data_IF_762103655854
#
_entry.id   IF_762103655854
#
_cell.length_a   1.000
_cell.length_b   1.000
_cell.length_c   1.000
_cell.angle_alpha   90.00
_cell.angle_beta   90.00
_cell.angle_gamma   90.00
#
_symmetry.space_group_name_H-M   'P 1'
#
loop_
_entity.id
_entity.type
_entity.pdbx_description
1 polymer ?
#
# COMPACT_ATOMS: atom_id res chain seq x y z
N UNK A 1 3.74 -23.67 -18.88
CA UNK A 1 2.82 -22.97 -19.56
C UNK A 1 1.13 -23.49 -18.91
N UNK A 2 0.82 -21.75 -19.18
CA UNK A 2 -0.29 -20.86 -18.77
C UNK A 2 -1.54 -22.01 -19.43
N UNK A 3 -2.34 -22.20 -18.08
CA UNK A 3 -3.53 -22.57 -18.42
C UNK A 3 -4.49 -21.54 -19.74
N UNK A 4 -4.26 -20.47 -19.47
CA UNK A 4 -4.90 -19.63 -20.79
C UNK A 4 -4.19 -19.92 -22.10
N UNK A 5 -2.81 -20.38 -21.98
CA UNK A 5 -2.47 -20.49 -23.26
C UNK A 5 -2.40 -22.02 -23.77
N UNK A 6 -3.17 -23.20 -22.97
CA UNK A 6 -3.55 -23.66 -22.95
C UNK A 6 -5.25 -23.86 -23.73
N UNK A 7 -5.83 -23.13 -23.29
CA UNK A 7 -7.35 -22.98 -23.37
C UNK A 7 -7.51 -22.20 -24.31
N UNK A 8 -6.60 -21.19 -25.17
CA UNK A 8 -6.63 -20.59 -26.82
C UNK A 8 -5.90 -21.67 -27.83
N UNK A 9 -4.77 -22.39 -27.30
CA UNK A 9 -4.16 -23.56 -28.19
C UNK A 9 -5.78 -24.32 -28.70
N UNK A 10 -6.27 -25.06 -27.05
CA UNK A 10 -7.16 -26.23 -27.60
C UNK A 10 -9.12 -25.50 -28.16
N UNK A 11 -8.60 -23.82 -27.92
CA UNK A 11 -9.43 -23.30 -28.89
C UNK A 11 -9.24 -23.02 -30.47
N UNK A 12 -7.93 -22.82 -30.98
CA UNK A 12 -7.33 -22.89 -32.40
C UNK A 12 -7.40 -24.05 -32.42
N UNK A 13 -6.73 -24.89 -32.00
CA UNK A 13 -7.01 -26.76 -32.73
C UNK A 13 -8.62 -26.97 -32.98
N UNK A 14 -9.41 -26.52 -31.93
CA UNK A 14 -10.81 -26.58 -32.54
C UNK A 14 -11.34 -26.50 -33.71
N UNK A 15 -11.42 -24.97 -33.71
CA UNK A 15 -11.40 -24.34 -35.11
C UNK A 15 -10.74 -24.91 -36.10
N UNK A 16 -9.31 -24.80 -35.95
CA UNK A 16 -9.06 -25.37 -37.30
C UNK A 16 -9.21 -26.61 -37.82
N UNK A 17 -9.41 -27.79 -36.58
CA UNK A 17 -9.88 -29.04 -37.05
C UNK A 17 -11.67 -28.90 -37.93
N UNK A 18 -12.47 -27.70 -37.02
CA UNK A 18 -13.85 -27.44 -37.79
C UNK A 18 -13.85 -27.17 -39.46
N UNK A 19 -13.04 -26.17 -39.49
CA UNK A 19 -12.81 -25.89 -40.79
C UNK A 19 -12.32 -26.95 -41.67
N UNK A 20 -11.52 -27.91 -41.33
CA UNK A 20 -10.99 -29.24 -42.28
C UNK A 20 -12.25 -30.35 -42.60
N UNK A 21 -12.98 -30.01 -41.26
CA UNK A 21 -14.38 -31.17 -41.58
C UNK A 21 -15.47 -30.74 -42.56
N UNK A 22 -15.39 -29.23 -42.27
CA UNK A 22 -16.55 -28.36 -42.95
C UNK A 22 -16.24 -28.60 -44.45
N UNK A 23 -14.83 -28.18 -44.75
CA UNK A 23 -14.30 -28.27 -46.44
C UNK A 23 -14.79 -29.79 -47.20
N UNK A 24 -14.34 -30.82 -46.22
CA UNK A 24 -14.43 -32.27 -46.21
C UNK A 24 -15.89 -32.63 -46.66
N UNK A 25 -16.81 -32.08 -45.52
CA UNK A 25 -18.07 -32.36 -45.79
C UNK A 25 -18.65 -31.67 -46.90
N UNK A 26 -18.44 -30.53 -46.83
CA UNK A 26 -19.04 -29.82 -48.24
C UNK A 26 -18.83 -30.15 -49.93
N UNK A 27 -17.67 -30.79 -49.95
CA UNK A 27 -16.95 -31.29 -50.84
C UNK A 27 -17.45 -32.76 -50.95
N UNK A 28 -17.90 -33.46 -50.32
CA UNK A 28 -18.80 -34.97 -50.24
C UNK A 28 -20.10 -34.54 -50.95
N UNK A 29 -20.52 -33.55 -50.04
CA UNK A 29 -21.84 -33.20 -50.45
C UNK A 29 -21.99 -32.73 -51.84
N UNK A 30 -21.44 -31.68 -52.33
CA UNK A 30 -21.26 -31.28 -53.82
C UNK A 30 -20.67 -32.35 -54.63
N UNK A 31 -20.07 -33.28 -54.32
CA UNK A 31 -19.72 -34.43 -55.02
C UNK A 31 -20.79 -35.52 -55.23
N UNK A 32 -21.66 -35.63 -54.38
CA UNK A 32 -22.72 -36.44 -54.59
C UNK A 32 -24.15 -35.91 -54.89
N UNK A 33 -24.43 -34.70 -54.90
CA UNK A 33 -25.07 -33.85 -54.81
C UNK A 33 -24.96 -33.74 -56.85
N UNK A 34 -23.92 -34.17 -57.38
CA UNK A 34 -23.69 -34.11 -58.92
C UNK A 34 -23.93 -35.12 -59.37
N UNK A 35 -23.82 -36.82 -58.66
CA UNK A 35 -23.78 -37.84 -58.97
C UNK A 35 -25.15 -38.58 -59.12
N UNK A 36 -25.91 -37.78 -58.19
CA UNK A 36 -27.71 -38.27 -57.76
C UNK A 36 -28.17 -38.02 -59.33
N UNK A 37 -28.27 -37.40 -59.84
CA UNK A 37 -28.96 -37.15 -60.97
C UNK A 37 -29.19 -37.81 -61.94
N UNK A 38 -28.59 -39.50 -62.03
CA UNK A 38 -28.19 -40.15 -63.21
C UNK A 38 -28.31 -41.94 -63.44
N UNK A 39 -28.59 -42.63 -61.96
CA UNK A 39 -28.92 -43.75 -61.74
C UNK A 39 -29.44 -44.05 -60.82
N UNK A 40 -30.40 -45.14 -61.12
CA UNK A 40 -31.56 -45.64 -59.98
C UNK A 40 -31.11 -46.10 -58.68
N UNK A 41 -31.80 -45.63 -57.51
CA UNK A 41 -31.07 -45.88 -56.35
C UNK A 41 -30.47 -47.01 -55.95
N UNK A 42 -29.28 -47.36 -56.24
CA UNK A 42 -29.31 -49.11 -55.95
C UNK A 42 -28.49 -48.73 -54.26
N UNK A 43 -28.51 -50.30 -53.94
CA UNK A 43 -28.72 -50.30 -52.34
C UNK A 43 -27.01 -49.95 -51.96
N UNK A 44 -25.93 -49.63 -52.73
CA UNK A 44 -24.62 -48.78 -52.54
C UNK A 44 -25.31 -47.29 -52.11
N UNK A 45 -25.82 -46.64 -53.00
CA UNK A 45 -25.99 -45.17 -53.06
C UNK A 45 -26.35 -44.88 -51.63
N UNK A 46 -27.44 -45.38 -51.24
CA UNK A 46 -27.90 -45.41 -49.65
C UNK A 46 -26.53 -45.64 -48.29
N UNK A 47 -25.78 -46.42 -48.86
CA UNK A 47 -24.42 -46.39 -48.04
C UNK A 47 -23.77 -45.44 -47.74
N UNK A 48 -23.75 -44.83 -49.02
CA UNK A 48 -22.39 -43.09 -49.30
C UNK A 48 -23.56 -42.30 -48.57
N UNK A 49 -24.91 -41.85 -48.99
CA UNK A 49 -26.09 -41.15 -48.21
C UNK A 49 -26.08 -40.82 -47.34
N UNK A 50 -25.83 -42.07 -46.45
CA UNK A 50 -25.73 -42.51 -44.87
C UNK A 50 -24.62 -41.81 -44.29
N UNK A 51 -23.54 -42.34 -45.09
CA UNK A 51 -21.85 -41.84 -44.83
C UNK A 51 -22.03 -40.40 -44.88
N UNK A 52 -22.65 -39.56 -45.55
CA UNK A 52 -22.35 -38.21 -45.84
C UNK A 52 -23.45 -37.27 -45.19
N UNK A 53 -24.63 -37.88 -44.77
CA UNK A 53 -25.65 -37.64 -43.10
C UNK A 53 -24.73 -37.81 -42.17
N UNK A 54 -24.30 -38.99 -41.78
CA UNK A 54 -23.20 -38.73 -40.88
C UNK A 54 -22.15 -37.85 -40.53
N UNK A 55 -21.40 -37.68 -41.55
CA UNK A 55 -20.37 -36.40 -41.61
C UNK A 55 -20.97 -34.83 -41.24
N UNK A 56 -22.14 -34.93 -41.78
CA UNK A 56 -22.65 -33.40 -41.38
C UNK A 56 -23.24 -33.45 -40.05
N UNK A 57 -23.80 -34.75 -39.47
CA UNK A 57 -23.83 -34.91 -37.68
C UNK A 57 -22.82 -34.61 -37.35
N UNK A 58 -21.78 -35.58 -37.52
CA UNK A 58 -20.47 -35.15 -36.57
C UNK A 58 -20.12 -33.57 -36.99
N UNK A 59 -19.91 -33.36 -38.10
CA UNK A 59 -20.09 -31.68 -38.23
C UNK A 59 -20.80 -30.69 -37.36
N UNK A 60 -21.84 -31.05 -37.03
CA UNK A 60 -23.01 -30.04 -36.46
C UNK A 60 -22.35 -30.37 -35.01
N UNK A 61 -22.48 -31.65 -34.41
CA UNK A 61 -22.04 -31.43 -33.08
C UNK A 61 -20.57 -31.26 -32.21
N UNK A 62 -19.79 -31.19 -33.58
CA UNK A 62 -18.64 -30.66 -33.06
C UNK A 62 -18.55 -29.08 -33.53
N UNK A 63 -19.25 -28.39 -33.86
CA UNK A 63 -19.86 -27.00 -33.88
C UNK A 63 -20.12 -26.42 -32.44
N UNK A 64 -21.14 -27.95 -31.86
CA UNK A 64 -22.10 -27.38 -30.68
C UNK A 64 -21.01 -27.27 -29.44
N UNK A 65 -20.09 -28.73 -29.28
CA UNK A 65 -18.89 -28.25 -28.38
C UNK A 65 -17.96 -26.93 -28.85
N UNK A 66 -18.17 -26.39 -29.89
CA UNK A 66 -16.76 -25.00 -29.94
C UNK A 66 -17.74 -24.42 -29.16
N UNK A 67 -18.73 -24.08 -29.44
CA UNK A 67 -19.78 -23.03 -28.68
C UNK A 67 -19.78 -22.93 -27.47
N UNK A 68 -19.93 -24.37 -26.99
CA UNK A 68 -20.01 -24.65 -25.88
C UNK A 68 -18.77 -24.02 -24.62
N UNK A 69 -17.76 -24.99 -25.04
CA UNK A 69 -16.39 -24.00 -24.84
C UNK A 69 -16.14 -22.56 -24.71
N UNK A 70 -17.02 -21.95 -26.04
CA UNK A 70 -16.40 -20.46 -26.23
C UNK A 70 -18.01 -19.72 -25.07
N UNK A 71 -18.62 -20.50 -24.78
CA UNK A 71 -19.41 -19.70 -24.02
C UNK A 71 -19.18 -19.72 -22.30
N UNK A 72 -17.75 -20.72 -22.30
CA UNK A 72 -17.06 -20.77 -20.90
C UNK A 72 -16.30 -19.21 -20.62
N UNK A 73 -16.44 -18.50 -19.83
CA UNK A 73 -15.86 -17.12 -19.50
C UNK A 73 -14.27 -17.60 -19.63
N UNK A 74 -12.98 -16.70 -20.42
CA UNK A 74 -12.18 -17.66 -20.47
C UNK A 74 -11.40 -17.08 -19.58
N UNK A 75 -10.10 -18.01 -18.92
CA UNK A 75 -9.75 -17.88 -17.25
C UNK A 75 -8.71 -16.37 -17.49
N UNK A 76 -9.11 -15.83 -16.26
CA UNK A 76 -8.12 -14.48 -16.04
C UNK A 76 -6.93 -14.61 -16.34
N UNK A 77 -5.92 -13.76 -17.05
CA UNK A 77 -4.98 -14.25 -17.07
C UNK A 77 -4.07 -14.04 -16.13
N UNK A 78 -3.35 -15.15 -15.92
CA UNK A 78 -2.08 -15.17 -14.71
C UNK A 78 -0.94 -14.19 -15.49
N UNK A 79 -0.84 -12.92 -14.57
CA UNK A 79 0.15 -12.23 -15.21
C UNK A 79 1.36 -13.03 -14.47
N UNK A 80 2.37 -12.53 -15.15
CA UNK A 80 3.25 -13.31 -14.64
C UNK A 80 3.61 -12.71 -13.36
N UNK A 81 3.18 -11.47 -12.79
CA UNK A 81 3.01 -10.96 -11.88
C UNK A 81 2.54 -11.77 -10.75
N UNK A 82 1.25 -12.45 -11.42
CA UNK A 82 0.94 -13.95 -9.81
C UNK A 82 1.70 -14.67 -9.86
N UNK A 83 2.71 -15.13 -10.83
CA UNK A 83 3.82 -16.31 -10.31
C UNK A 83 4.72 -15.50 -9.51
N UNK A 84 4.70 -14.82 -9.87
CA UNK A 84 6.35 -14.17 -8.57
C UNK A 84 5.55 -13.17 -7.40
N UNK A 85 4.55 -13.31 -7.22
CA UNK A 85 3.90 -12.28 -6.22
C UNK A 85 3.49 -13.72 -5.73
N UNK A 86 2.52 -15.09 -5.67
CA UNK A 86 2.96 -16.10 -4.95
C UNK A 86 4.11 -17.00 -4.82
N UNK A 87 5.33 -16.43 -5.46
CA UNK A 87 6.21 -17.12 -5.25
C UNK A 87 7.33 -16.43 -3.94
N UNK A 88 7.06 -15.04 -4.07
CA UNK A 88 7.29 -14.26 -2.87
C UNK A 88 6.50 -13.87 -1.44
N UNK A 89 5.23 -14.35 -1.94
CA UNK A 89 4.41 -14.62 -0.90
C UNK A 89 4.58 -15.88 -0.02
N UNK A 90 4.86 -16.99 -0.39
CA UNK A 90 5.81 -17.94 0.24
C UNK A 90 7.01 -17.88 1.29
N UNK A 91 7.51 -16.66 0.57
CA UNK A 91 8.75 -16.52 1.90
C UNK A 91 8.42 -15.10 2.51
N UNK A 92 8.74 -15.55 3.87
CA UNK A 92 8.87 -14.34 4.90
C UNK A 92 9.40 -13.22 4.33
N UNK A 93 10.45 -13.05 3.61
CA UNK A 93 11.43 -11.80 3.42
C UNK A 93 10.61 -11.42 1.56
N UNK A 94 9.81 -12.16 1.10
CA UNK A 94 9.18 -11.64 0.19
C UNK A 94 8.20 -11.07 0.42
N UNK A 95 7.09 -10.65 1.18
CA UNK A 95 6.33 -10.14 1.95
C UNK A 95 7.08 -8.55 2.12
N UNK A 96 8.17 -8.34 3.00
CA UNK A 96 8.72 -6.85 2.54
C UNK A 96 9.21 -6.55 1.41
N UNK A 97 9.67 -7.77 0.79
CA UNK A 97 10.00 -6.94 -0.54
C UNK A 97 8.77 -6.37 -1.46
N UNK A 98 7.95 -7.08 -1.64
CA UNK A 98 6.28 -6.91 -2.64
C UNK A 98 5.95 -5.24 -1.25
N UNK A 99 6.31 -5.20 -0.12
CA UNK A 99 5.33 -4.04 0.47
C UNK A 99 6.48 -2.89 0.03
N UNK A 100 7.86 -2.75 -0.20
CA UNK A 100 8.72 -1.54 -0.22
C UNK A 100 8.43 -1.74 -1.92
N UNK A 101 8.41 -2.75 -2.57
CA UNK A 101 8.11 -2.31 -3.82
C UNK A 101 6.60 -1.71 -4.35
N UNK A 102 5.67 -2.06 -3.79
CA UNK A 102 4.69 -1.23 -3.86
C UNK A 102 4.27 -0.07 -2.90
N UNK A 103 5.17 0.54 -2.53
CA UNK A 103 5.46 1.97 -1.54
C UNK A 103 6.45 2.63 -2.76
N UNK A 104 7.40 1.99 -3.48
CA UNK A 104 8.08 2.76 -4.30
C UNK A 104 7.36 3.03 -5.06
N UNK A 105 6.33 2.14 -6.36
CA UNK A 105 5.17 2.45 -6.70
C UNK A 105 4.63 3.24 -6.83
N UNK A 106 4.07 3.66 -5.75
CA UNK A 106 3.02 4.41 -5.11
C UNK A 106 3.77 5.98 -5.18
N UNK A 107 4.96 6.21 -4.97
CA UNK A 107 5.82 7.24 -4.74
C UNK A 107 6.14 7.91 -6.40
N UNK A 108 6.48 6.50 -7.08
CA UNK A 108 6.62 6.86 -8.64
C UNK A 108 5.39 7.68 -9.54
N UNK A 109 4.71 6.68 -9.04
CA UNK A 109 2.94 7.28 -9.39
C UNK A 109 2.32 8.68 -9.29
N UNK A 110 3.20 8.79 -8.31
CA UNK A 110 2.88 10.41 -7.71
C UNK A 110 3.97 11.56 -7.91
N UNK A 111 5.19 11.09 -8.43
CA UNK A 111 6.22 12.03 -8.94
C UNK A 111 6.13 13.24 -9.98
N UNK A 112 5.97 14.29 -8.98
CA UNK A 112 5.21 15.74 -10.11
C UNK A 112 3.53 15.79 -10.17
N UNK A 113 3.00 14.87 -9.24
CA UNK A 113 1.53 15.09 -8.58
C UNK A 113 2.07 16.52 -7.55
N UNK A 114 0.58 17.51 -7.22
CA UNK A 114 0.41 18.22 -6.78
C UNK A 114 0.22 17.83 -5.15
N UNK A 115 -0.31 16.73 -4.67
CA UNK A 115 -0.40 15.87 -3.81
C UNK A 115 0.90 14.88 -2.77
N UNK A 116 1.34 15.37 -3.57
CA UNK A 116 3.08 14.43 -3.43
C UNK A 116 3.48 14.84 -1.87
N UNK A 117 3.32 16.24 -0.96
CA UNK A 117 3.84 16.56 -0.59
C UNK A 117 2.87 16.03 0.99
N UNK A 118 1.49 16.24 0.75
CA UNK A 118 0.46 15.75 1.55
C UNK A 118 0.74 14.12 1.69
N UNK A 119 0.77 13.59 0.19
CA UNK A 119 1.06 11.55 0.45
C UNK A 119 1.81 11.64 1.90
N UNK A 120 3.29 12.16 1.63
CA UNK A 120 4.55 12.14 2.52
C UNK A 120 4.46 12.45 4.17
N UNK A 121 3.48 13.34 3.74
CA UNK A 121 2.54 13.38 5.65
C UNK A 121 1.90 12.32 5.85
N UNK A 122 1.44 12.40 5.18
CA UNK A 122 0.33 11.27 5.23
C UNK A 122 1.05 9.36 5.76
N UNK A 123 2.07 9.34 4.71
CA UNK A 123 3.02 8.33 5.22
C UNK A 123 3.82 8.11 6.37
N UNK A 124 4.05 9.55 6.57
CA UNK A 124 4.90 9.65 8.05
C UNK A 124 3.52 9.55 9.42
N UNK A 125 2.91 9.81 9.13
CA UNK A 125 1.59 10.08 10.26
C UNK A 125 1.17 8.86 10.55
N UNK A 126 0.60 7.72 9.51
CA UNK A 126 0.56 6.53 9.96
C UNK A 126 1.56 5.33 10.39
N UNK A 127 2.92 5.86 10.17
CA UNK A 127 4.12 5.15 10.65
C UNK A 127 4.22 5.11 12.11
N UNK A 128 3.91 7.31 12.48
CA UNK A 128 3.84 7.42 13.78
C UNK A 128 2.53 6.89 14.70
N UNK A 129 1.50 6.26 14.21
CA UNK A 129 0.06 5.67 14.55
C UNK A 129 0.66 4.36 14.97
N UNK A 130 1.55 3.01 13.71
CA UNK A 130 1.66 2.24 13.76
C UNK A 130 2.55 1.83 15.06
N UNK A 131 3.49 3.07 15.43
CA UNK A 131 4.22 2.78 16.43
C UNK A 131 3.87 2.86 17.73
N UNK A 132 2.18 3.31 18.28
CA UNK A 132 1.58 3.98 19.18
C UNK A 132 0.60 2.73 19.32
N UNK A 133 0.71 2.24 18.35
CA UNK A 133 -0.72 0.96 18.40
C UNK A 133 -0.15 -0.06 19.39
N UNK A 134 1.05 -0.16 20.08
CA UNK A 134 1.25 -1.15 21.12
C UNK A 134 1.00 -0.88 21.87
N UNK A 135 0.70 0.82 22.28
CA UNK A 135 0.72 1.34 23.84
C UNK A 135 -1.06 2.10 23.78
N UNK A 136 -1.47 2.03 23.04
CA UNK A 136 -2.60 2.38 22.97
C UNK A 136 -3.66 1.42 23.47
N UNK A 137 -4.28 1.38 24.93
CA UNK A 137 -4.69 0.50 25.11
C UNK A 137 -6.13 0.62 25.76
N UNK A 138 -7.34 -0.01 25.75
CA UNK A 138 -8.67 0.59 26.47
C UNK A 138 -9.40 1.37 25.09
N UNK A 139 -9.65 2.64 26.05
CA UNK A 139 -10.00 3.63 25.03
C UNK A 139 -9.22 3.71 23.38
N UNK A 140 -8.16 4.18 23.42
CA UNK A 140 -7.35 4.06 22.50
C UNK A 140 -7.39 3.52 21.30
N UNK A 141 -8.03 1.57 21.71
CA UNK A 141 -8.05 0.97 20.66
C UNK A 141 -9.44 1.39 19.84
N UNK A 142 -10.42 1.62 20.10
CA UNK A 142 -11.40 2.16 19.36
C UNK A 142 -10.94 3.55 18.44
N UNK A 143 -9.49 4.49 18.81
CA UNK A 143 -9.69 5.15 17.95
C UNK A 143 -8.34 4.86 16.94
N UNK A 144 -7.79 3.44 17.09
CA UNK A 144 -7.18 2.81 16.26
C UNK A 144 -7.50 2.57 15.26
N UNK A 145 -8.51 1.79 15.33
CA UNK A 145 -9.91 1.40 14.09
C UNK A 145 -10.12 2.09 13.69
N UNK A 146 -10.64 3.27 13.78
CA UNK A 146 -10.86 4.81 13.44
C UNK A 146 -9.90 5.34 12.50
N UNK A 147 -8.38 5.02 12.86
CA UNK A 147 -7.64 5.70 12.12
C UNK A 147 -7.24 5.12 11.04
N UNK A 148 -7.52 3.36 11.25
CA UNK A 148 -7.23 2.46 9.83
C UNK A 148 -8.04 2.91 8.83
N UNK A 149 -9.18 3.10 9.19
CA UNK A 149 -9.97 3.29 8.43
C UNK A 149 -10.28 4.42 7.76
N UNK A 150 -9.72 5.68 8.62
CA UNK A 150 -9.48 7.05 8.34
C UNK A 150 -8.27 6.95 6.77
N UNK A 151 -7.14 6.60 7.44
CA UNK A 151 -6.03 6.13 6.04
C UNK A 151 -6.45 5.33 5.00
N UNK A 152 -6.88 4.14 5.34
CA UNK A 152 -7.45 3.85 4.28
C UNK A 152 -7.94 4.45 3.33
N UNK A 153 -9.22 5.28 3.73
CA UNK A 153 -9.97 6.70 2.77
C UNK A 153 -9.10 7.36 2.27
N UNK A 154 -8.33 7.75 2.92
CA UNK A 154 -7.70 8.92 2.37
C UNK A 154 -6.86 7.99 1.17
N UNK A 155 -5.69 7.03 1.15
CA UNK A 155 -4.81 6.15 0.52
C UNK A 155 -6.04 5.67 -0.99
N UNK A 156 -7.09 5.63 -0.98
CA UNK A 156 -8.37 5.59 -1.97
C UNK A 156 -8.31 6.73 -2.82
N UNK A 157 -8.42 7.93 -1.35
CA UNK A 157 -9.02 9.14 -2.36
C UNK A 157 -7.54 9.91 -3.09
N UNK A 158 -6.44 9.64 -2.64
CA UNK A 158 -5.05 10.15 -3.01
C UNK A 158 -4.70 9.78 -4.61
N UNK A 159 -5.54 8.16 -4.31
CA UNK A 159 -5.39 7.24 -5.88
C UNK A 159 -6.27 7.72 -7.03
N UNK A 160 -7.57 8.17 -6.85
CA UNK A 160 -8.23 8.99 -7.41
C UNK A 160 -8.02 10.06 -7.61
N UNK A 161 -7.75 11.30 -7.24
CA UNK A 161 -7.02 12.31 -7.21
C UNK A 161 -5.74 12.32 -7.91
N UNK A 162 -5.27 10.76 -8.01
CA UNK A 162 -3.84 10.89 -9.57
C UNK A 162 -4.02 10.13 -10.36
N UNK A 163 -5.63 9.63 -10.37
CA UNK A 163 -5.76 9.04 -11.44
C UNK A 163 -6.74 9.99 -12.77
N UNK A 164 -7.05 10.73 -11.80
CA UNK A 164 -7.73 12.43 -12.77
C UNK A 164 -6.83 13.10 -12.94
N UNK A 165 -5.36 13.44 -12.55
CA UNK A 165 -4.55 14.20 -13.29
C UNK A 165 -4.02 14.12 -14.02
N UNK A 166 -3.47 12.40 -14.19
CA UNK A 166 -2.97 11.75 -15.18
C UNK A 166 -4.50 11.39 -16.68
N UNK A 167 -5.58 11.86 -16.17
CA UNK A 167 -6.64 11.88 -17.12
C UNK A 167 -6.37 13.04 -17.93
N UNK A 168 -6.35 14.30 -17.33
CA UNK A 168 -6.36 15.77 -17.80
C UNK A 168 -5.77 16.09 -18.78
N UNK A 169 -4.46 15.46 -19.38
CA UNK A 169 -3.71 15.66 -20.70
C UNK A 169 -4.35 14.81 -21.87
N UNK A 170 -5.36 14.09 -21.44
CA UNK A 170 -5.85 13.17 -22.10
C UNK A 170 -7.46 13.87 -22.69
N UNK A 171 -7.95 14.94 -21.82
CA UNK A 171 -9.46 15.12 -21.81
C UNK A 171 -9.31 15.86 -23.08
N UNK A 172 -10.41 16.09 -23.69
CA UNK A 172 -10.82 17.03 -24.69
C UNK A 172 -11.23 18.42 -24.38
N UNK A 173 -11.18 19.41 -25.01
CA UNK A 173 -10.36 20.67 -24.87
C UNK A 173 -11.67 21.18 -24.08
N UNK A 174 -12.80 21.03 -24.38
CA UNK A 174 -14.39 21.64 -23.71
C UNK A 174 -14.53 20.74 -22.86
N UNK A 175 -13.62 19.38 -22.20
CA UNK A 175 -13.87 18.93 -20.35
C UNK A 175 -12.44 19.34 -20.09
N UNK A 176 -11.59 19.88 -20.24
CA UNK A 176 -10.08 19.70 -19.31
C UNK A 176 -10.94 20.44 -18.26
N UNK A 177 -11.02 21.84 -18.19
CA UNK A 177 -11.43 22.88 -17.41
C UNK A 177 -12.55 22.16 -16.10
N UNK A 178 -13.30 21.47 -16.57
CA UNK A 178 -14.41 20.86 -15.28
C UNK A 178 -13.58 19.44 -14.87
N UNK A 179 -12.19 18.74 -15.63
CA UNK A 179 -11.77 17.93 -15.32
C UNK A 179 -10.84 18.71 -14.09
N UNK A 180 -10.03 19.93 -14.67
CA UNK A 180 -9.52 20.76 -13.29
C UNK A 180 -9.86 21.16 -12.12
N UNK A 181 -10.85 21.62 -12.38
CA UNK A 181 -11.86 22.24 -11.06
C UNK A 181 -12.10 21.12 -10.44
N UNK A 182 -12.93 19.82 -10.52
CA UNK A 182 -12.76 18.64 -9.48
C UNK A 182 -11.45 17.91 -9.45
N UNK A 183 -10.32 17.87 -9.99
CA UNK A 183 -9.03 17.64 -9.79
C UNK A 183 -8.76 18.45 -8.19
N UNK A 184 -8.97 19.89 -8.04
CA UNK A 184 -8.59 20.88 -7.35
C UNK A 184 -9.59 20.63 -6.13
N UNK A 185 -10.93 20.23 -6.11
CA UNK A 185 -11.86 19.91 -5.00
C UNK A 185 -11.17 18.81 -4.76
N UNK A 186 -10.88 17.85 -5.43
CA UNK A 186 -10.41 16.31 -4.66
C UNK A 186 -8.98 16.88 -3.77
N UNK A 187 -8.45 17.25 -4.37
CA UNK A 187 -6.38 17.62 -3.91
C UNK A 187 -7.01 18.18 -2.74
N UNK A 188 -8.04 19.34 -2.64
CA UNK A 188 -8.18 20.09 -1.02
C UNK A 188 -9.01 19.08 0.01
N UNK A 189 -9.90 18.34 -0.86
CA UNK A 189 -10.13 17.00 0.36
C UNK A 189 -8.98 16.35 0.75
N UNK A 190 -7.97 16.12 0.03
CA UNK A 190 -7.38 15.29 0.58
C UNK A 190 -6.46 15.71 1.35
N UNK A 191 -6.07 17.18 1.13
CA UNK A 191 -5.18 17.80 1.87
C UNK A 191 -5.48 17.81 3.50
N UNK A 192 -7.09 18.50 3.74
CA UNK A 192 -7.55 18.85 4.79
C UNK A 192 -7.94 17.25 5.66
N UNK A 193 -8.14 16.04 4.71
CA UNK A 193 -8.19 14.54 5.57
C UNK A 193 -6.94 14.26 6.07
N UNK A 194 -5.62 14.80 5.49
CA UNK A 194 -4.30 14.61 5.84
C UNK A 194 -4.21 15.47 7.52
N UNK A 195 -4.30 16.39 7.30
CA UNK A 195 -4.40 17.71 8.32
C UNK A 195 -5.38 16.74 9.89
N UNK A 196 -6.14 16.58 9.22
CA UNK A 196 -7.04 15.84 10.75
C UNK A 196 -6.92 14.63 10.78
N UNK A 197 -6.34 13.53 9.94
CA UNK A 197 -5.20 12.54 10.50
C UNK A 197 -3.99 13.00 11.88
N UNK A 198 -3.77 13.74 10.73
CA UNK A 198 -2.39 14.48 11.94
C UNK A 198 -2.73 14.74 13.05
N UNK A 199 -4.02 15.60 13.36
CA UNK A 199 -4.16 15.91 14.53
C UNK A 199 -4.81 14.62 15.45
N UNK A 200 -5.56 13.99 14.63
CA UNK A 200 -5.68 12.70 15.49
C UNK A 200 -4.83 11.61 16.18
N UNK A 201 -3.50 11.36 15.36
CA UNK A 201 -2.23 11.03 15.28
C UNK A 201 -1.86 11.97 16.85
N UNK A 202 -1.19 13.00 16.54
CA UNK A 202 -1.19 13.93 17.58
C UNK A 202 -2.25 13.83 18.88
N UNK A 203 -3.17 13.38 18.74
CA UNK A 203 -4.08 13.34 20.20
C UNK A 203 -3.86 11.94 20.42
N UNK A 204 -3.85 11.16 19.77
CA UNK A 204 -3.71 9.66 20.15
C UNK A 204 -1.56 9.63 20.79
N UNK A 205 -0.81 10.58 20.25
CA UNK A 205 0.32 10.37 20.94
C UNK A 205 0.57 11.49 22.59
N UNK A 206 -0.32 12.10 22.51
CA UNK A 206 -0.90 13.23 23.86
C UNK A 206 -1.34 11.96 25.16
N UNK A 207 -2.30 10.75 24.38
CA UNK A 207 -3.00 10.00 25.18
C UNK A 207 -1.75 9.24 25.56
N UNK A 208 -0.86 8.37 24.67
CA UNK A 208 0.20 7.51 25.39
C UNK A 208 1.04 8.24 26.24
N UNK A 209 1.25 9.40 25.85
CA UNK A 209 2.45 10.45 27.00
C UNK A 209 1.28 10.73 28.38
N UNK A 210 -0.16 10.92 28.15
CA UNK A 210 -0.47 11.07 30.07
C UNK A 210 -0.44 9.05 30.65
N UNK A 211 -1.19 8.23 29.25
CA UNK A 211 -1.41 7.00 30.13
C UNK A 211 0.19 6.42 30.38
N UNK A 212 1.23 6.90 29.46
CA UNK A 212 2.43 6.64 30.00
C UNK A 212 3.37 7.48 30.77
N UNK A 213 2.27 7.86 31.74
CA UNK A 213 2.47 8.56 32.80
C UNK A 213 1.95 8.05 34.38
N UNK A 214 2.37 6.61 34.75
CA UNK A 214 2.02 6.08 36.12
C UNK A 214 2.75 6.95 37.09
N UNK A 215 1.34 7.69 37.62
CA UNK A 215 1.18 8.49 38.58
C UNK A 215 2.77 8.08 39.57
N UNK A 216 3.51 9.16 39.38
CA UNK A 216 4.59 9.74 39.93
C UNK A 216 5.58 9.23 40.65
N UNK A 217 5.30 7.73 41.34
CA UNK A 217 6.01 7.32 42.43
C UNK A 217 6.54 5.96 41.64
N UNK A 218 6.78 5.59 40.33
CA UNK A 218 7.47 4.53 40.37
C UNK A 218 7.79 4.38 38.87
N UNK A 219 9.24 5.44 38.96
CA UNK A 219 9.97 5.20 38.01
C UNK A 219 10.58 3.52 37.43
N UNK A 220 10.44 3.52 35.71
CA UNK A 220 10.37 2.04 35.23
C UNK A 220 11.72 1.27 36.07
N UNK A 221 11.46 0.37 36.56
CA UNK A 221 12.54 -0.62 36.64
C UNK A 221 13.94 -1.08 35.65
N UNK A 222 13.32 -0.93 34.33
CA UNK A 222 14.53 -0.45 33.49
C UNK A 222 15.12 0.40 32.81
N UNK A 223 15.19 1.75 33.63
CA UNK A 223 15.94 2.96 33.64
C UNK A 223 16.87 2.63 34.77
N UNK A 224 16.54 2.40 35.94
CA UNK A 224 17.81 1.55 36.88
C UNK A 224 18.46 0.69 36.38
N UNK A 225 18.13 -0.45 35.76
CA UNK A 225 19.11 -1.12 34.88
C UNK A 225 19.67 -1.03 33.66
N UNK A 226 19.72 0.07 33.05
CA UNK A 226 20.25 0.71 32.10
C UNK A 226 21.32 1.72 32.98
N UNK A 227 20.93 2.38 33.82
CA UNK A 227 22.02 3.28 34.74
C UNK A 227 23.00 2.63 34.84
N UNK A 228 22.85 1.49 35.80
CA UNK A 228 23.40 0.52 36.54
C UNK A 228 24.60 -0.57 35.34
N UNK A 229 23.76 -0.40 34.10
CA UNK A 229 24.51 -1.01 33.12
C UNK A 229 25.50 -0.24 32.41
N UNK A 230 25.25 1.43 32.41
CA UNK A 230 26.22 2.29 31.84
C UNK A 230 27.48 2.40 32.98
N UNK A 231 27.09 2.72 34.18
CA UNK A 231 28.47 3.02 35.77
C UNK A 231 28.84 1.39 35.59
N UNK A 232 28.29 0.52 34.79
CA UNK A 232 29.80 -1.18 35.47
C UNK A 232 30.00 -0.92 33.82
N UNK A 233 29.68 -0.74 32.69
CA UNK A 233 30.75 -0.26 31.47
C UNK A 233 31.31 0.68 31.56
N UNK A 234 31.32 1.72 32.39
CA UNK A 234 32.47 2.78 32.55
C UNK A 234 33.52 2.44 34.02
N UNK A 235 32.93 1.47 34.64
CA UNK A 235 33.89 1.25 35.73
C UNK A 235 35.08 -0.43 34.89
N UNK A 236 34.03 -0.93 33.97
CA UNK A 236 35.17 -1.57 33.07
C UNK A 236 35.99 -0.58 32.15
N UNK A 237 35.83 0.64 31.80
CA UNK A 237 36.25 1.31 30.82
C UNK A 237 37.53 1.78 31.60
N UNK A 238 37.21 2.47 33.25
CA UNK A 238 38.18 2.27 33.64
C UNK A 238 39.37 2.00 34.20
N UNK A 239 39.11 0.81 34.34
CA UNK A 239 39.70 -0.35 34.90
C UNK A 239 40.78 -0.70 33.83
N UNK A 240 40.35 -0.56 32.53
CA UNK A 240 41.09 -1.20 31.37
C UNK A 240 42.16 0.33 31.08
N UNK A 241 41.60 1.58 31.33
CA UNK A 241 42.82 2.52 31.20
C UNK A 241 43.62 2.23 32.40
N UNK A 242 43.13 2.01 33.49
CA UNK A 242 44.14 1.92 34.59
C UNK A 242 45.25 0.38 34.65
N UNK A 243 45.15 -0.68 33.44
CA UNK A 243 45.90 -1.49 33.06
C UNK A 243 47.10 -0.95 32.14
N UNK A 244 46.33 -0.20 31.18
CA UNK A 244 47.34 -0.10 30.10
C UNK A 244 48.05 0.92 31.16
N UNK A 245 47.98 1.87 31.75
CA UNK A 245 48.64 3.18 32.23
C UNK A 245 49.88 2.28 33.51
N UNK A 246 49.73 1.24 33.96
CA UNK A 246 50.45 0.14 34.53
C UNK A 246 51.62 -0.81 33.97
N UNK A 247 50.98 -1.22 32.59
CA UNK A 247 51.75 -1.94 31.98
C UNK A 247 52.99 -0.91 31.32
N UNK A 248 52.64 0.38 30.92
CA UNK A 248 53.17 1.25 30.58
C UNK A 248 54.56 1.29 31.71
N UNK A 249 54.03 1.74 32.60
CA UNK A 249 55.23 1.84 33.63
C UNK A 249 55.64 0.74 34.02
N UNK A 250 56.40 -0.36 33.10
CA UNK A 250 57.49 -0.98 33.58
C UNK A 250 59.03 -0.29 33.69
N UNK A 251 59.74 -0.98 34.55
CA UNK A 251 60.51 -0.17 34.40
C UNK A 251 61.93 -0.06 33.61
N UNK A 252 61.95 0.76 32.53
CA UNK A 252 63.68 0.80 32.03
C UNK A 252 64.52 1.24 33.05
N UNK A 253 64.99 0.01 34.06
CA UNK A 253 66.17 0.09 34.71
C UNK A 253 67.61 0.00 33.20
N UNK A 254 67.85 1.31 32.92
CA UNK A 254 69.23 1.04 32.36
C UNK A 254 70.03 2.37 32.96
N UNK A 255 70.75 2.23 34.30
CA UNK A 255 72.42 2.13 34.46
C UNK A 255 72.72 3.89 34.33
N UNK A 256 72.98 4.31 35.69
CA UNK A 256 74.21 5.28 36.02
C UNK A 256 73.66 6.57 34.87
N UNK A 257 74.30 8.08 35.75
CA UNK A 257 75.40 8.40 36.73
C UNK A 257 75.43 9.34 37.56
N UNK A 258 76.92 9.23 38.50
CA UNK A 258 76.85 10.76 39.14
C UNK A 258 78.03 11.12 38.81
N UNK A 259 78.06 12.40 38.60
CA UNK A 259 78.07 13.39 40.35
C UNK A 259 77.50 14.17 40.55
N UNK A 260 77.98 15.08 41.70
CA UNK A 260 77.78 15.72 42.85
C UNK A 260 76.68 16.93 42.99
N UNK A 261 76.48 17.43 43.78
CA UNK A 261 76.68 18.68 44.62
C UNK A 261 75.83 20.22 44.30
N UNK A 262 75.39 20.32 45.71
CA UNK A 262 74.67 21.63 46.43
C UNK A 262 72.68 21.78 45.70
N UNK A 263 72.57 21.94 47.15
CA UNK A 263 71.99 22.71 47.70
C UNK A 263 71.01 24.33 46.59
N UNK A 264 70.18 24.62 47.74
CA UNK A 264 68.79 25.06 48.12
C UNK A 264 67.87 25.64 47.79
N UNK A 265 66.65 25.84 47.74
CA UNK A 265 65.35 26.98 47.95
C UNK A 265 64.85 27.44 46.52
N UNK A 266 63.91 27.67 46.65
CA UNK A 266 62.42 27.88 47.46
C UNK A 266 61.36 27.89 46.57
N UNK A 267 60.51 27.80 47.36
CA UNK A 267 58.99 28.99 46.50
C UNK A 267 58.13 28.82 45.22
N UNK A 268 56.98 28.98 45.63
CA UNK A 268 55.82 29.56 45.16
C UNK A 268 55.11 29.25 43.87
N UNK A 269 54.06 28.87 43.82
CA UNK A 269 52.72 28.77 43.39
C UNK A 269 52.84 29.77 42.10
N UNK A 270 52.02 29.30 41.50
CA UNK A 270 51.17 29.77 40.17
C UNK A 270 50.58 29.23 39.44
N UNK A 271 49.22 28.55 39.53
CA UNK A 271 47.99 29.58 38.52
C UNK A 271 47.85 29.18 37.78
N UNK A 272 47.03 28.19 36.63
CA UNK A 272 46.62 28.39 35.33
C UNK A 272 45.86 28.00 35.12
N UNK A 273 45.15 28.83 34.96
CA UNK A 273 43.37 29.29 34.45
C UNK A 273 43.64 28.36 33.16
N UNK A 274 42.36 27.50 32.94
CA UNK A 274 41.76 27.72 31.48
C UNK A 274 40.67 27.25 31.57
N UNK A 275 39.78 28.44 30.95
CA UNK A 275 38.44 28.52 30.69
C UNK A 275 37.99 28.23 29.86
N UNK A 276 37.41 26.87 29.60
CA UNK A 276 36.43 26.27 28.37
C UNK A 276 34.97 27.23 28.76
N UNK A 277 35.19 27.75 27.79
CA UNK A 277 33.31 28.42 27.71
C UNK A 277 32.82 27.77 26.82
N UNK A 278 31.61 27.33 27.89
CA UNK A 278 30.14 26.47 27.10
C UNK A 278 29.55 27.16 26.09
N UNK A 279 30.16 27.02 25.12
CA UNK A 279 28.56 27.43 24.40
C UNK A 279 27.55 27.09 23.63
N UNK A 280 26.96 27.59 25.09
CA UNK A 280 25.34 27.27 25.10
C UNK A 280 24.10 28.31 24.11
N UNK A 281 24.03 27.99 22.57
CA UNK A 281 23.56 28.32 22.01
C UNK A 281 21.90 28.10 22.33
N UNK A 282 21.31 28.41 23.47
CA UNK A 282 20.24 28.94 23.53
C UNK A 282 19.39 29.49 21.96
N UNK A 283 18.50 28.73 21.70
CA UNK A 283 17.75 29.34 20.58
C UNK A 283 16.27 29.83 21.25
N UNK A 284 16.58 31.18 21.64
CA UNK A 284 15.52 32.09 22.14
C UNK A 284 14.38 31.78 20.91
N UNK A 285 13.40 30.98 20.95
CA UNK A 285 12.46 31.61 19.92
C UNK A 285 11.36 32.46 20.65
N UNK A 286 11.36 33.65 20.26
CA UNK A 286 10.39 34.72 20.95
C UNK A 286 9.42 34.23 19.94
N UNK A 287 7.92 33.67 20.36
CA UNK A 287 6.91 34.33 20.21
C UNK A 287 5.91 35.10 20.56
N UNK A 288 6.07 36.62 19.72
CA UNK A 288 5.20 37.27 19.54
C UNK A 288 4.09 37.03 18.83
N UNK A 289 3.22 37.45 19.64
CA UNK A 289 1.75 37.54 18.92
C UNK A 289 1.10 38.55 20.21
N UNK A 290 0.72 40.19 19.63
CA UNK A 290 0.68 40.61 18.43
C UNK A 290 -0.87 40.26 18.42
N UNK A 291 -1.22 40.91 18.79
CA UNK A 291 -3.15 41.43 18.20
C UNK A 291 -4.00 39.96 17.35
N UNK A 292 -5.04 40.13 18.55
CA UNK A 292 -6.27 39.63 18.50
C UNK A 292 -7.43 41.02 17.55
N UNK A 293 -7.66 40.50 16.44
CA UNK A 293 -8.27 41.32 15.55
C UNK A 293 -10.04 40.27 15.36
N UNK A 294 -10.78 41.44 16.45
CA UNK A 294 -12.08 40.98 16.23
C UNK A 294 -12.95 39.86 15.62
N UNK A 295 -14.03 39.23 16.00
CA UNK A 295 -15.19 38.36 16.04
C UNK A 295 -15.82 38.50 14.93
N UNK A 296 -16.19 38.14 13.27
CA UNK A 296 -17.26 38.13 13.01
C UNK A 296 -18.72 37.56 13.75
N UNK A 297 -19.54 38.67 14.39
CA UNK A 297 -20.84 39.09 14.45
C UNK A 297 -21.57 37.54 13.79
N UNK A 298 -21.95 36.71 14.63
CA UNK A 298 -23.10 36.03 13.97
C UNK A 298 -24.08 36.31 13.29
N UNK A 299 -24.16 36.57 12.09
CA UNK A 299 -25.63 36.87 11.22
C UNK A 299 -26.50 35.79 11.33
N UNK A 300 -27.80 36.03 11.99
CA UNK A 300 -28.70 35.01 11.64
C UNK A 300 -29.45 34.45 10.50
N UNK A 301 -29.48 33.11 9.77
CA UNK A 301 -30.22 33.04 9.45
C UNK A 301 -31.79 32.41 9.35
N UNK A 302 -32.26 33.49 9.01
CA UNK A 302 -33.67 33.45 9.07
C UNK A 302 -34.48 32.37 8.35
N UNK A 303 -35.21 31.16 9.26
CA UNK A 303 -35.68 29.81 9.05
C UNK A 303 -37.02 30.73 8.10
N UNK A 304 -37.08 30.56 6.90
CA UNK A 304 -38.11 31.28 5.92
C UNK A 304 -38.67 29.63 5.43
N UNK A 305 -39.61 29.25 6.20
CA UNK A 305 -40.42 28.19 5.55
C UNK A 305 -40.69 28.59 3.76
N UNK A 306 -40.77 27.02 3.52
CA UNK A 306 -41.21 26.35 2.25
C UNK A 306 -41.03 24.95 2.36
N UNK A 307 -41.99 24.97 2.59
CA UNK A 307 -43.14 24.42 1.93
C UNK A 307 -42.95 23.36 0.89
N UNK A 308 -43.48 22.32 0.99
CA UNK A 308 -43.99 21.15 -0.36
C UNK A 308 -43.47 20.30 -0.87
N UNK A 309 -43.77 18.93 -0.58
CA UNK A 309 -43.98 17.83 -1.65
C UNK A 309 -43.31 17.02 -2.67
N UNK A 310 -42.43 16.39 -2.12
CA UNK A 310 -42.11 15.09 -3.05
C UNK A 310 -43.14 13.58 -2.25
N UNK A 311 -44.26 13.41 -2.59
CA UNK A 311 -44.69 12.03 -2.31
C UNK A 311 -44.54 11.77 -3.55
N UNK A 312 -43.78 10.05 -3.19
CA UNK A 312 -43.15 9.29 -4.27
C UNK A 312 -43.74 7.60 -4.02
N UNK A 313 -44.68 7.26 -4.20
CA UNK A 313 -45.38 6.21 -3.72
C UNK A 313 -44.25 5.14 -4.42
N UNK A 314 -43.91 4.29 -3.28
CA UNK A 314 -42.94 2.58 -3.55
C UNK A 314 -44.18 1.52 -4.12
N UNK A 315 -44.00 1.65 -5.33
CA UNK A 315 -44.60 0.28 -5.76
C UNK A 315 -43.98 -1.15 -5.64
N UNK A 316 -45.27 -1.96 -4.60
CA UNK A 316 -44.92 -2.94 -4.53
C UNK A 316 -45.03 -4.23 -5.30
N UNK A 317 -43.97 -5.30 -5.60
CA UNK A 317 -44.67 -5.76 -6.59
C UNK A 317 -45.41 -6.87 -6.19
N UNK A 318 -46.56 -7.97 -6.73
CA UNK A 318 -47.03 -9.01 -6.96
C UNK A 318 -46.26 -10.32 -6.73
N UNK A 319 -46.42 -11.08 -5.76
CA UNK A 319 -46.99 -12.52 -5.65
C UNK A 319 -46.06 -13.65 -6.70
N UNK A 320 -45.30 -14.00 -6.06
CA UNK A 320 -45.14 -15.52 -6.53
C UNK A 320 -45.57 -16.66 -5.58
N UNK A 321 -46.36 -17.64 -6.41
CA UNK A 321 -47.23 -18.37 -5.92
C UNK A 321 -46.32 -19.67 -5.96
N UNK A 322 -46.07 -20.32 -4.53
CA UNK A 322 -45.81 -21.64 -4.22
C UNK A 322 -46.82 -22.87 -4.72
N UNK A 323 -45.91 -23.88 -5.41
CA UNK A 323 -46.48 -25.15 -5.97
C UNK A 323 -46.74 -26.23 -4.56
N UNK A 324 -47.78 -26.86 -4.40
CA UNK A 324 -47.97 -27.76 -3.65
C UNK A 324 -47.41 -28.93 -4.21
N UNK A 325 -46.75 -29.68 -2.88
CA UNK A 325 -46.38 -30.63 -2.87
C UNK A 325 -47.12 -31.32 -1.70
N UNK A 326 -47.96 -33.01 -2.56
CA UNK A 326 -48.32 -33.95 -1.73
C UNK A 326 -47.15 -34.47 -0.85
#
# INVERSE_FOLDING_TARGET
MDERSRYFRRLKRLRGSARRWSVLGGGLTAAAAVLTPYAGIGAGDAGWAAAAGASVVLAVWRWKDHRELAATPAPPPALPEDKLTKALQRFPAGQTVLREVRRQRSRYALRGSAIADAWDRLDRASQAMVGLAGRLTGPGETAMLEAATAEQWLRDLGQRVASVERAIPLAQPGQRDALVESHAGLAEQFTEGVEAYEQLVAAAASYVAEDGHPVAESRHPAYFGLVDAADRLRGIADGLAELRTTEFRAPFQATSPSPTTSAPRSSSSFASSSSFASSSSSSSSSSSAADSPAAPKQADPDLGELSEARTTAFRTPPGTRSPAAG
#
